data_IF_017070944315
#
_entry.id   IF_017070944315
#
_cell.length_a   1.000
_cell.length_b   1.000
_cell.length_c   1.000
_cell.angle_alpha   90.00
_cell.angle_beta   90.00
_cell.angle_gamma   90.00
#
_symmetry.space_group_name_H-M   'P 1'
#
loop_
_entity.id
_entity.type
_entity.pdbx_description
1 polymer ?
#
# COMPACT_ATOMS: atom_id res chain seq x y z
N UNK A 1 18.93 5.79 9.93
CA UNK A 1 19.05 6.92 10.65
C UNK A 1 18.48 8.60 10.46
N UNK A 2 18.22 9.11 9.20
CA UNK A 2 17.44 9.54 8.57
C UNK A 2 15.68 9.76 9.41
N UNK A 3 15.08 8.72 9.44
CA UNK A 3 13.52 8.36 9.82
C UNK A 3 13.80 9.22 11.23
N UNK A 4 15.02 9.47 12.21
CA UNK A 4 14.99 9.69 13.32
C UNK A 4 15.39 11.10 13.45
N UNK A 5 15.63 11.84 12.41
CA UNK A 5 15.93 13.37 12.33
C UNK A 5 14.51 14.05 11.56
N UNK A 6 13.95 13.03 10.75
CA UNK A 6 12.81 13.84 9.99
C UNK A 6 11.57 13.30 11.07
N UNK A 7 10.89 13.93 12.48
CA UNK A 7 10.01 12.98 13.06
C UNK A 7 8.63 13.39 12.08
N UNK A 8 7.98 12.19 12.18
CA UNK A 8 6.70 12.57 11.53
C UNK A 8 5.94 13.49 11.84
N UNK A 9 5.68 14.58 10.94
CA UNK A 9 5.05 15.60 11.26
C UNK A 9 3.70 14.85 12.33
N UNK A 10 3.43 15.87 13.48
CA UNK A 10 2.24 15.68 14.34
C UNK A 10 0.81 15.99 13.53
N UNK A 11 -0.01 15.37 13.30
CA UNK A 11 -1.15 15.83 12.40
C UNK A 11 -1.83 16.95 12.92
N UNK A 12 -1.77 18.11 14.80
CA UNK A 12 -2.22 19.11 14.59
C UNK A 12 -1.33 20.08 13.95
N UNK A 13 -0.06 19.61 13.59
CA UNK A 13 1.08 20.46 12.59
C UNK A 13 0.38 20.89 11.32
N UNK A 14 0.21 19.46 10.96
CA UNK A 14 -0.42 19.45 9.39
C UNK A 14 -2.04 20.33 9.53
N UNK A 15 -2.49 20.00 10.16
CA UNK A 15 -4.22 20.21 10.40
C UNK A 15 -4.02 21.89 10.21
N UNK A 16 -3.15 22.78 10.71
CA UNK A 16 -2.62 24.40 10.04
C UNK A 16 -2.04 24.65 9.13
N UNK A 17 -1.95 23.64 8.52
CA UNK A 17 -1.16 24.12 7.03
C UNK A 17 -1.74 23.19 6.17
N UNK A 18 -2.70 23.81 5.67
CA UNK A 18 -3.59 22.83 4.54
C UNK A 18 -3.14 21.86 2.95
N UNK A 19 -1.94 23.49 2.80
CA UNK A 19 -1.69 22.59 1.51
C UNK A 19 -0.48 21.27 1.58
N UNK A 20 0.12 21.42 2.78
CA UNK A 20 1.08 20.38 3.27
C UNK A 20 -0.02 19.16 3.46
N UNK A 21 -1.27 19.56 4.31
CA UNK A 21 -2.32 18.23 4.63
C UNK A 21 -2.55 17.75 3.38
N UNK A 22 -3.20 18.33 2.35
CA UNK A 22 -3.65 17.91 1.03
C UNK A 22 -2.96 16.89 0.56
N UNK A 23 -1.80 17.41 0.45
CA UNK A 23 -0.14 16.20 -0.48
C UNK A 23 0.25 14.74 0.58
N UNK A 24 0.02 15.40 2.01
CA UNK A 24 -0.04 14.24 3.01
C UNK A 24 -0.53 13.20 2.69
N UNK A 25 -1.64 13.80 3.00
CA UNK A 25 -3.08 13.07 2.81
C UNK A 25 -3.07 11.70 1.43
N UNK A 26 -3.10 12.63 0.59
CA UNK A 26 -3.00 12.45 -0.72
C UNK A 26 -1.62 10.99 -1.39
N UNK A 27 -0.55 10.82 -0.46
CA UNK A 27 0.52 10.56 -0.10
C UNK A 27 0.01 9.12 0.35
N UNK A 28 -0.90 8.85 1.10
CA UNK A 28 -1.12 7.68 1.87
C UNK A 28 -2.52 7.30 1.67
N UNK A 29 -3.00 7.71 0.67
CA UNK A 29 -4.26 6.96 0.04
C UNK A 29 -3.90 5.65 -1.09
N UNK A 30 -4.58 5.07 -0.67
CA UNK A 30 -4.25 3.83 -1.85
C UNK A 30 -4.59 3.29 -2.92
N UNK A 31 -4.37 4.10 -3.79
CA UNK A 31 -4.68 4.30 -5.03
C UNK A 31 -3.76 3.82 -5.99
N UNK A 32 -4.69 4.24 -7.39
CA UNK A 32 -3.45 3.46 -8.85
C UNK A 32 -2.61 4.55 -9.14
N UNK A 33 -1.83 4.33 -9.91
CA UNK A 33 -0.84 5.60 -10.65
C UNK A 33 -1.74 6.38 -11.51
N UNK A 34 -2.47 6.24 -12.39
CA UNK A 34 -3.42 7.61 -13.00
C UNK A 34 -4.14 8.32 -11.83
N UNK A 35 -4.78 7.80 -11.00
CA UNK A 35 -5.33 8.47 -9.85
C UNK A 35 -4.57 9.10 -8.84
N UNK A 36 -3.17 8.98 -8.49
CA UNK A 36 -2.03 9.10 -7.72
C UNK A 36 -1.69 10.88 -8.59
N UNK A 37 -1.47 10.72 -10.13
CA UNK A 37 -1.08 12.00 -10.57
C UNK A 37 -2.42 12.43 -10.90
N UNK A 38 -3.14 12.24 -11.15
CA UNK A 38 -4.64 13.17 -10.78
C UNK A 38 -4.46 14.08 -10.01
N UNK A 39 -4.75 13.38 -8.89
CA UNK A 39 -4.32 14.10 -6.90
C UNK A 39 -3.02 15.43 -7.38
N UNK A 40 -1.78 15.12 -7.76
CA UNK A 40 -0.89 16.04 -8.02
C UNK A 40 -1.37 16.96 -8.70
N UNK A 41 -1.72 16.65 -9.87
CA UNK A 41 -1.85 17.70 -10.82
C UNK A 41 -3.51 18.80 -10.58
N UNK A 42 -3.88 18.78 -9.65
CA UNK A 42 -5.03 19.56 -9.24
C UNK A 42 -4.46 20.83 -8.05
N UNK A 43 -4.75 21.43 -9.19
CA UNK A 43 -4.74 22.87 -9.33
C UNK A 43 -5.84 23.38 -7.98
N UNK A 44 -5.54 24.01 -6.26
CA UNK A 44 -6.26 24.51 -5.29
C UNK A 44 -6.70 23.29 -4.22
N UNK A 45 -6.08 23.69 -2.98
CA UNK A 45 -6.06 22.89 -1.97
C UNK A 45 -7.30 22.18 -1.65
N UNK A 46 -8.29 22.52 -2.25
CA UNK A 46 -9.79 22.69 -1.44
C UNK A 46 -10.20 21.71 -2.48
N UNK A 47 -10.03 21.10 -3.45
CA UNK A 47 -10.16 20.80 -4.72
C UNK A 47 -9.36 19.05 -4.51
N UNK A 48 -8.16 19.23 -4.33
CA UNK A 48 -7.59 18.40 -3.81
C UNK A 48 -7.88 17.48 -2.58
N UNK A 49 -8.05 18.36 -1.58
CA UNK A 49 -9.07 17.48 0.03
C UNK A 49 -10.42 17.20 -0.53
N UNK A 50 -11.11 17.80 -1.49
CA UNK A 50 -12.76 17.27 -1.94
C UNK A 50 -12.07 16.16 -2.49
N UNK A 51 -11.92 15.97 -3.21
CA UNK A 51 -11.35 14.82 -4.22
C UNK A 51 -10.61 13.18 -3.09
N UNK A 52 -9.59 13.98 -2.46
CA UNK A 52 -9.07 12.86 -0.90
C UNK A 52 -10.16 12.25 -0.40
N UNK A 53 -11.51 12.90 0.21
CA UNK A 53 -12.21 12.53 0.75
C UNK A 53 -13.52 11.79 -0.21
N UNK A 54 -13.50 11.81 -1.08
CA UNK A 54 -14.16 11.05 -2.18
C UNK A 54 -13.92 9.94 -2.43
N UNK A 55 -12.35 9.97 -2.45
CA UNK A 55 -11.33 8.48 -3.13
C UNK A 55 -11.47 7.78 -1.66
N UNK A 56 -11.43 8.17 -0.64
CA UNK A 56 -11.62 7.63 0.79
C UNK A 56 -13.50 7.14 1.39
N UNK A 57 -14.07 7.70 0.38
CA UNK A 57 -15.41 7.65 0.77
C UNK A 57 -15.82 5.82 0.15
N UNK A 58 -15.09 5.95 -1.44
CA UNK A 58 -15.64 5.33 -2.28
C UNK A 58 -14.41 4.20 -2.35
N UNK A 59 -12.93 3.76 -1.78
CA UNK A 59 -12.55 3.23 -1.20
C UNK A 59 -12.78 2.23 -0.18
N UNK A 60 -13.63 1.00 -0.71
CA UNK A 60 -13.87 -0.62 0.02
C UNK A 60 -13.25 -1.85 -0.41
N UNK A 61 -13.07 -1.68 -1.85
CA UNK A 61 -12.22 -2.90 -2.46
C UNK A 61 -10.68 -2.51 -2.79
N UNK A 62 -10.08 -3.47 -2.87
CA UNK A 62 -8.48 -3.69 -3.41
C UNK A 62 -9.29 -4.50 -4.77
N UNK A 63 -9.48 -4.42 -6.15
CA UNK A 63 -9.11 -5.43 -7.14
C UNK A 63 -8.05 -4.86 -8.23
N UNK A 64 -7.85 -6.61 -8.86
CA UNK A 64 -6.76 -6.45 -9.99
C UNK A 64 -7.35 -4.99 -10.71
N UNK A 65 -5.85 -4.66 -11.10
CA UNK A 65 -6.39 -3.55 -12.34
C UNK A 65 -6.32 -3.92 -13.60
N UNK A 66 -5.88 -5.49 -14.27
CA UNK A 66 -6.24 -6.11 -14.85
C UNK A 66 -7.68 -6.48 -15.73
N UNK A 67 -7.96 -7.28 -14.35
CA UNK A 67 -9.25 -8.01 -14.68
C UNK A 67 -10.22 -8.29 -13.13
N UNK A 68 -10.19 -7.14 -12.48
CA UNK A 68 -11.08 -6.31 -11.91
C UNK A 68 -11.51 -7.52 -10.64
N UNK A 69 -10.78 -8.63 -10.44
CA UNK A 69 -10.94 -9.52 -9.34
C UNK A 69 -10.81 -8.91 -8.52
N UNK A 70 -11.90 -8.71 -6.92
CA UNK A 70 -11.45 -8.22 -5.66
C UNK A 70 -10.45 -9.05 -4.93
N UNK A 71 -9.35 -8.65 -4.63
CA UNK A 71 -8.28 -9.36 -3.71
C UNK A 71 -8.58 -8.84 -2.71
N UNK A 72 -8.75 -8.06 -2.08
CA UNK A 72 -9.11 -7.61 -0.79
C UNK A 72 -10.09 -6.25 -0.65
N UNK A 73 -10.65 -6.46 1.16
CA UNK A 73 -11.73 -5.18 1.52
C UNK A 73 -10.14 -3.87 2.27
N UNK A 74 -11.06 -3.14 2.70
CA UNK A 74 -10.18 -2.04 3.23
C UNK A 74 -10.47 -2.25 4.85
N UNK A 75 -11.36 -3.00 5.30
CA UNK A 75 -11.17 -3.73 6.45
C UNK A 75 -9.78 -4.37 6.73
N UNK A 76 -9.70 -5.08 5.77
CA UNK A 76 -8.59 -6.08 6.04
C UNK A 76 -6.75 -5.04 5.93
N UNK A 77 -7.32 -3.60 5.93
CA UNK A 77 -5.44 -2.84 5.86
C UNK A 77 -4.93 -3.36 7.26
N UNK A 78 -3.82 -3.31 7.45
CA UNK A 78 -2.88 -3.95 8.18
C UNK A 78 -1.87 -2.52 8.20
N UNK A 79 -1.09 -1.82 9.39
CA UNK A 79 -0.12 -0.98 9.59
C UNK A 79 1.11 -1.75 9.81
N UNK A 80 1.78 -2.13 9.17
CA UNK A 80 3.38 -2.99 9.20
C UNK A 80 3.99 -1.67 9.55
N UNK A 81 4.89 -0.34 9.48
CA UNK A 81 5.10 0.77 9.04
C UNK A 81 4.67 1.65 10.10
N UNK A 82 5.64 2.85 10.74
CA UNK A 82 5.58 3.85 10.96
C UNK A 82 5.26 4.84 10.42
N UNK A 83 4.72 4.34 9.22
CA UNK A 83 4.38 5.45 8.10
C UNK A 83 2.94 5.33 7.59
N UNK A 84 2.60 4.09 8.22
CA UNK A 84 1.41 4.06 7.70
C UNK A 84 0.94 2.26 7.04
N UNK A 85 -0.23 1.81 6.21
CA UNK A 85 -0.19 0.74 5.77
C UNK A 85 0.24 0.53 4.44
N UNK A 86 0.90 1.92 3.94
CA UNK A 86 1.10 2.19 3.11
C UNK A 86 2.98 2.71 3.07
N UNK A 87 3.88 2.07 2.25
CA UNK A 87 5.28 1.96 1.93
C UNK A 87 5.81 2.22 0.55
N UNK A 88 6.78 2.75 0.26
CA UNK A 88 7.72 2.69 -0.84
C UNK A 88 8.66 2.20 -0.49
N UNK A 89 8.81 0.66 -1.49
CA UNK A 89 10.11 -0.33 -0.83
C UNK A 89 10.84 -0.70 -2.21
N UNK A 90 11.92 -0.92 -2.06
CA UNK A 90 13.57 -0.57 -3.27
C UNK A 90 13.42 -2.10 -3.58
N UNK A 91 13.38 -3.16 -4.24
CA UNK A 91 14.19 -4.40 -4.70
C UNK A 91 15.35 -4.36 -4.94
N UNK A 92 16.08 -5.73 -5.02
CA UNK A 92 17.55 -5.53 -5.33
C UNK A 92 18.06 -5.19 -6.45
N UNK A 93 17.17 -4.94 -7.47
CA UNK A 93 17.32 -4.84 -9.19
C UNK A 93 17.15 -3.17 -9.03
N UNK A 94 16.84 -2.54 -7.92
CA UNK A 94 16.46 -1.16 -7.60
C UNK A 94 15.30 -0.34 -8.45
N UNK A 95 14.45 -1.24 -8.60
CA UNK A 95 12.64 -1.02 -8.97
C UNK A 95 11.67 -1.09 -7.52
N UNK A 96 11.30 0.60 -7.60
CA UNK A 96 10.70 0.99 -6.55
C UNK A 96 9.18 0.29 -6.34
N UNK A 97 8.66 -0.15 -5.45
CA UNK A 97 7.28 -0.36 -5.48
C UNK A 97 6.77 0.43 -4.03
N UNK A 98 5.69 0.60 -4.25
CA UNK A 98 4.75 1.37 -3.41
C UNK A 98 3.68 0.20 -3.17
N UNK A 99 3.36 -0.19 -2.15
CA UNK A 99 3.11 -1.51 -1.55
C UNK A 99 1.88 -1.02 -0.28
N UNK A 100 0.70 -1.59 -0.52
CA UNK A 100 -0.25 -1.86 0.68
C UNK A 100 0.22 -3.07 1.55
N UNK A 101 0.12 -3.02 2.80
CA UNK A 101 -0.30 -4.07 3.40
C UNK A 101 -1.72 -4.46 4.12
N UNK A 102 -1.92 -5.95 4.01
CA UNK A 102 -3.36 -6.45 3.87
C UNK A 102 -3.33 -7.78 5.20
N UNK A 103 -4.09 -7.53 5.80
CA UNK A 103 -3.92 -8.91 6.66
C UNK A 103 -4.73 -9.78 6.32
N UNK A 104 -5.50 -9.71 5.39
CA UNK A 104 -6.48 -10.99 4.82
C UNK A 104 -6.28 -10.13 3.12
N UNK A 105 -6.39 -11.40 2.02
CA UNK A 105 -6.92 -11.68 1.06
C UNK A 105 -6.69 -12.64 0.39
N UNK A 106 -7.98 -12.55 -0.76
CA UNK A 106 -8.16 -13.70 -1.52
C UNK A 106 -8.14 -13.53 -3.10
N UNK A 107 -7.77 -14.10 -4.03
CA UNK A 107 -7.94 -14.57 -5.47
C UNK A 107 -6.34 -14.22 -6.15
N UNK A 108 -5.70 -14.97 -5.35
CA UNK A 108 -3.99 -14.76 -4.80
C UNK A 108 -3.51 -15.99 -5.26
N UNK A 109 -2.65 -16.49 -6.40
CA UNK A 109 -2.16 -17.53 -6.39
C UNK A 109 -0.57 -17.63 -5.96
N UNK A 110 0.14 -18.26 -4.91
CA UNK A 110 1.73 -17.83 -4.98
C UNK A 110 2.32 -19.09 -5.38
N UNK A 111 3.69 -18.23 -5.80
CA UNK A 111 4.29 -18.86 -6.47
C UNK A 111 5.94 -19.05 -6.02
N UNK A 112 6.81 -20.13 -6.06
CA UNK A 112 7.90 -20.59 -5.45
C UNK A 112 7.93 -20.75 -3.96
N UNK A 113 9.22 -20.77 -3.27
CA UNK A 113 9.04 -20.85 -1.96
C UNK A 113 9.64 -20.00 -1.17
N UNK A 114 8.54 -19.63 0.05
CA UNK A 114 9.43 -18.15 0.70
C UNK A 114 10.78 -18.36 1.05
N UNK A 115 11.00 -16.72 1.19
CA UNK A 115 12.50 -16.89 1.15
C UNK A 115 12.61 -15.22 2.04
N UNK A 116 13.62 -15.68 3.02
CA UNK A 116 13.92 -14.04 3.83
C UNK A 116 14.88 -12.77 3.13
N UNK A 117 15.47 -13.38 1.96
CA UNK A 117 16.74 -12.65 1.08
C UNK A 117 15.78 -11.30 0.80
N UNK A 118 16.15 -10.37 1.10
CA UNK A 118 16.00 -8.84 0.82
C UNK A 118 14.31 -8.49 1.15
N UNK A 119 13.86 -9.14 2.35
CA UNK A 119 12.79 -8.56 3.01
C UNK A 119 12.44 -7.62 3.48
N UNK A 120 11.67 -6.45 3.20
CA UNK A 120 11.44 -5.33 3.55
C UNK A 120 10.90 -5.62 5.15
N UNK A 121 10.25 -6.34 5.07
CA UNK A 121 10.01 -6.87 7.14
C UNK A 121 10.68 -7.45 7.63
N UNK A 122 11.85 -7.07 8.14
CA UNK A 122 12.65 -7.93 9.12
C UNK A 122 11.81 -9.32 10.41
N UNK A 123 12.22 -10.43 10.08
CA UNK A 123 11.30 -11.35 10.75
C UNK A 123 10.51 -12.11 9.89
N UNK A 124 10.11 -11.77 8.24
CA UNK A 124 9.44 -12.39 7.55
C UNK A 124 10.19 -12.74 6.62
N UNK A 125 9.34 -14.22 5.86
CA UNK A 125 9.92 -14.34 4.83
C UNK A 125 8.58 -13.57 3.39
N UNK A 126 9.31 -13.88 2.44
CA UNK A 126 8.22 -13.59 1.52
C UNK A 126 8.14 -14.23 0.18
N UNK A 127 7.04 -14.72 -0.46
CA UNK A 127 6.43 -15.66 -1.93
C UNK A 127 5.97 -14.57 -2.49
N UNK A 128 5.99 -14.66 -3.79
CA UNK A 128 5.63 -13.94 -4.87
C UNK A 128 3.82 -14.33 -4.56
N UNK A 129 3.21 -13.61 -5.09
CA UNK A 129 1.82 -13.30 -5.29
C UNK A 129 1.27 -12.88 -6.56
N UNK A 130 0.06 -13.66 -6.99
CA UNK A 130 0.23 -13.39 -9.13
C UNK A 130 -1.49 -13.20 -8.97
N UNK A 131 -2.18 -12.60 -9.42
CA UNK A 131 -3.85 -12.90 -9.48
C UNK A 131 -4.25 -13.92 -9.97
N UNK A 132 -5.21 -14.81 -9.32
CA UNK A 132 -5.34 -15.83 -9.96
C UNK A 132 -6.24 -16.09 -11.39
N UNK A 133 -6.62 -14.99 -11.15
CA UNK A 133 -7.61 -15.24 -12.86
C UNK A 133 -7.07 -14.56 -14.13
N UNK A 134 -6.04 -13.35 -13.72
CA UNK A 134 -5.28 -13.01 -14.80
C UNK A 134 -3.96 -13.47 -14.75
N UNK A 135 -3.33 -13.74 -13.73
CA UNK A 135 -1.50 -14.03 -13.31
C UNK A 135 -0.97 -13.19 -13.72
N UNK A 136 -1.31 -11.75 -13.43
CA UNK A 136 -0.58 -11.14 -13.11
C UNK A 136 0.19 -10.68 -11.64
N UNK A 137 1.45 -10.60 -11.66
CA UNK A 137 1.93 -10.12 -10.09
C UNK A 137 0.86 -9.36 -9.72
N UNK A 138 0.65 -9.52 -8.53
CA UNK A 138 -0.09 -8.50 -7.97
C UNK A 138 1.02 -8.04 -6.50
N UNK A 139 1.55 -9.15 -5.86
CA UNK A 139 2.74 -8.48 -4.74
C UNK A 139 2.95 -9.84 -3.87
N UNK A 140 3.24 -9.77 -2.93
CA UNK A 140 3.86 -11.06 -1.91
C UNK A 140 3.09 -11.60 -0.53
N UNK A 141 3.32 -12.70 -0.32
CA UNK A 141 2.91 -13.03 0.81
C UNK A 141 4.20 -12.80 1.92
N UNK A 142 4.28 -12.50 3.03
CA UNK A 142 4.92 -12.46 4.18
C UNK A 142 4.61 -13.02 5.22
N UNK A 143 5.49 -14.29 5.55
CA UNK A 143 5.03 -15.31 6.43
C UNK A 143 6.40 -15.31 7.74
N UNK A 144 5.97 -14.91 8.79
CA UNK A 144 6.40 -14.68 9.92
C UNK A 144 7.29 -15.57 10.05
N UNK A 145 9.32 -15.94 10.54
CA UNK A 145 9.75 -16.66 10.45
C UNK A 145 10.26 -17.23 11.82
N UNK A 146 9.39 -16.70 13.09
CA UNK A 146 9.47 -16.73 14.62
C UNK A 146 8.22 -16.97 14.78
N UNK A 147 7.30 -17.90 15.59
CA UNK A 147 6.55 -17.85 16.23
C UNK A 147 5.55 -16.76 17.17
N UNK A 148 6.72 -15.81 17.73
CA UNK A 148 6.52 -14.71 18.67
C UNK A 148 6.25 -13.72 17.73
N UNK A 149 6.18 -13.38 16.42
CA UNK A 149 5.69 -12.19 16.01
C UNK A 149 4.19 -12.61 15.64
N UNK A 150 3.50 -11.67 15.38
CA UNK A 150 2.44 -11.26 15.21
C UNK A 150 2.59 -10.10 14.21
N UNK A 151 1.84 -10.30 12.82
CA UNK A 151 0.87 -11.08 12.62
C UNK A 151 1.35 -12.36 12.11
N UNK A 152 0.89 -13.45 11.89
CA UNK A 152 1.42 -14.43 11.14
C UNK A 152 2.16 -14.85 10.18
N UNK A 153 1.17 -14.03 9.48
CA UNK A 153 1.23 -14.17 7.86
C UNK A 153 0.78 -12.69 7.53
N UNK A 154 0.50 -11.89 6.36
CA UNK A 154 0.12 -10.67 5.96
C UNK A 154 0.84 -10.90 4.21
N UNK A 155 0.07 -9.89 4.11
CA UNK A 155 -0.06 -9.48 2.29
C UNK A 155 1.06 -7.96 2.00
N UNK A 156 1.37 -7.94 1.28
CA UNK A 156 1.96 -7.26 0.55
C UNK A 156 1.66 -7.06 -1.01
N UNK A 157 0.77 -5.55 -1.14
CA UNK A 157 0.13 -5.80 -2.15
C UNK A 157 0.73 -4.45 -3.42
N UNK A 158 1.14 -4.88 -4.88
CA UNK A 158 1.76 -3.58 -5.34
C UNK A 158 0.05 -2.56 -5.40
N UNK A 159 0.43 -1.35 -5.39
CA UNK A 159 -0.31 -0.41 -5.62
C UNK A 159 -0.86 -0.05 -7.46
N UNK A 160 0.20 0.06 -8.11
CA UNK A 160 0.43 0.18 -9.56
C UNK A 160 -0.50 -1.24 -10.21
N UNK A 161 -0.97 -2.50 -9.45
CA UNK A 161 -1.83 -3.24 -9.91
C UNK A 161 -2.73 -3.22 -9.37
N UNK A 162 -3.70 -2.28 -8.75
CA UNK A 162 -5.03 -2.12 -8.66
C UNK A 162 -5.55 -0.94 -8.82
N UNK A 163 -7.04 -1.80 -9.10
CA UNK A 163 -7.52 -0.84 -10.05
C UNK A 163 -7.94 0.31 -9.42
N UNK A 164 -8.28 2.11 -10.03
CA UNK A 164 -8.76 2.64 -9.67
C UNK A 164 -10.31 2.77 -8.92
N UNK A 165 -10.17 3.54 -7.69
CA UNK A 165 -11.55 3.38 -7.32
C UNK A 165 -12.76 3.96 -8.62
N UNK A 166 -13.98 3.86 -8.55
CA UNK A 166 -14.79 4.31 -8.91
C UNK A 166 -15.56 4.81 -8.51
#
# INVERSE_FOLDING_TARGET
MWKKIVGTPSMDALVRKPGLLSFHVASKIPVSESTRQELLEIDGISYRLRREIELLENFDQVKCRSCQTVIANRSGMLVMSTDGPLGAYVNPSGYVHEVMTLLKASGLALVGEPTEEYSWFPGYAWTLAYCATCEYQMGWLFTATNKKLKPRSFWGIRCSQVADTQ
#
